data_IF_979552683396
#
_entry.id   IF_979552683396
#
_cell.length_a   1.000
_cell.length_b   1.000
_cell.length_c   1.000
_cell.angle_alpha   90.00
_cell.angle_beta   90.00
_cell.angle_gamma   90.00
#
_symmetry.space_group_name_H-M   'P 1'
#
loop_
_entity.id
_entity.type
_entity.pdbx_description
1 polymer ?
#
# COMPACT_ATOMS: atom_id res chain seq x y z
N UNK A 1 1.19 -11.12 27.91
CA UNK A 1 0.89 -10.50 26.86
C UNK A 1 0.63 -11.52 25.61
N UNK A 2 -0.99 -11.87 25.60
CA UNK A 2 -1.49 -12.15 24.43
C UNK A 2 -1.03 -12.58 23.33
N UNK A 3 -0.48 -13.64 22.52
CA UNK A 3 0.02 -13.67 21.43
C UNK A 3 -1.07 -13.88 20.55
N UNK A 4 -2.25 -12.37 19.90
CA UNK A 4 -2.89 -12.73 18.89
C UNK A 4 -2.07 -13.28 17.84
N UNK A 5 -2.42 -14.41 17.33
CA UNK A 5 -2.42 -15.18 15.89
C UNK A 5 -2.44 -14.31 15.22
N UNK A 6 -1.49 -13.24 14.42
CA UNK A 6 -2.28 -12.89 13.41
C UNK A 6 -2.57 -12.84 11.70
N UNK A 7 -3.83 -12.97 11.43
CA UNK A 7 -4.19 -13.30 10.19
C UNK A 7 -3.38 -12.39 9.25
N UNK A 8 -2.48 -13.34 8.54
CA UNK A 8 -1.84 -12.65 7.71
C UNK A 8 -2.29 -12.09 6.11
N UNK A 9 -3.42 -13.51 6.09
CA UNK A 9 -4.28 -12.43 4.43
C UNK A 9 -5.27 -11.92 4.73
N UNK A 10 -5.50 -11.78 5.43
CA UNK A 10 -6.75 -10.32 6.24
C UNK A 10 -5.45 -9.51 6.53
N UNK A 11 -4.42 -8.94 6.53
CA UNK A 11 -3.39 -8.37 6.98
C UNK A 11 -3.03 -7.53 5.80
N UNK A 12 -2.94 -9.09 4.60
CA UNK A 12 -2.16 -8.23 3.07
C UNK A 12 -4.05 -7.97 2.41
N UNK A 13 -5.03 -8.23 2.81
CA UNK A 13 -6.52 -7.64 1.96
C UNK A 13 -6.29 -6.04 2.76
N UNK A 14 -5.81 -5.66 4.11
CA UNK A 14 -5.75 -4.57 4.65
C UNK A 14 -5.09 -3.79 3.67
N UNK A 15 -3.77 -3.98 3.68
CA UNK A 15 -2.79 -3.31 2.85
C UNK A 15 -3.13 -2.80 1.51
N UNK A 16 -3.59 -4.04 1.08
CA UNK A 16 -4.16 -4.06 -0.42
C UNK A 16 -5.30 -3.06 -0.77
N UNK A 17 -5.79 -2.68 0.24
CA UNK A 17 -7.55 -1.80 0.51
C UNK A 17 -6.70 -0.52 0.65
N UNK A 18 -5.70 0.08 1.62
CA UNK A 18 -5.24 0.95 1.82
C UNK A 18 -3.99 1.78 0.25
N UNK A 19 -3.64 0.71 -0.19
CA UNK A 19 -2.95 1.13 -1.33
C UNK A 19 -3.65 1.82 -2.37
N UNK A 20 -5.30 1.31 -2.57
CA UNK A 20 -6.48 1.74 -3.37
C UNK A 20 -7.02 2.71 -3.40
N UNK A 21 -7.68 2.70 -1.80
CA UNK A 21 -8.75 3.64 -1.21
C UNK A 21 -8.24 4.73 -1.07
N UNK A 22 -6.81 4.88 0.21
CA UNK A 22 -7.02 5.87 0.38
C UNK A 22 -6.51 7.16 -0.09
N UNK A 23 -7.17 8.24 0.10
CA UNK A 23 -7.12 9.66 -0.53
C UNK A 23 -6.71 10.62 0.68
N UNK A 24 -6.37 11.52 0.19
CA UNK A 24 -6.13 13.02 0.97
C UNK A 24 -7.27 13.64 -0.07
N UNK A 25 -7.79 14.59 0.76
CA UNK A 25 -8.57 15.63 0.08
C UNK A 25 -7.87 16.64 0.26
N UNK A 26 -7.17 17.12 -1.65
CA UNK A 26 -6.86 18.52 -1.50
C UNK A 26 -8.08 19.50 -2.54
N UNK A 27 -8.37 19.91 -1.35
CA UNK A 27 -9.57 20.82 -2.08
C UNK A 27 -11.01 20.15 -2.81
N UNK A 28 -10.83 20.20 -3.58
CA UNK A 28 -12.27 19.75 -4.14
C UNK A 28 -12.01 18.54 -4.80
N UNK A 29 -10.59 17.87 -5.09
CA UNK A 29 -10.50 16.56 -5.96
C UNK A 29 -9.77 15.80 -4.62
N UNK A 30 -10.44 14.58 -4.92
CA UNK A 30 -9.60 13.20 -4.43
C UNK A 30 -8.63 12.98 -4.70
N UNK A 31 -7.10 13.26 -4.07
CA UNK A 31 -5.99 12.58 -4.31
C UNK A 31 -5.23 11.28 -4.08
N UNK A 32 -5.45 10.36 -4.70
CA UNK A 32 -5.14 8.77 -4.65
C UNK A 32 -3.96 8.60 -4.41
N UNK A 33 -3.18 9.11 -3.75
CA UNK A 33 -1.78 9.24 -3.17
C UNK A 33 -1.04 8.20 -3.47
N UNK A 34 -1.12 7.31 -3.33
CA UNK A 34 -0.49 5.42 -3.75
C UNK A 34 -0.86 4.95 -4.60
N UNK A 35 -2.19 4.96 -5.24
CA UNK A 35 -2.57 4.40 -6.60
C UNK A 35 -1.97 5.05 -7.87
N UNK A 36 -1.53 6.60 -7.56
CA UNK A 36 -0.92 7.04 -8.33
C UNK A 36 0.62 6.96 -8.63
N UNK A 37 1.13 6.63 -7.12
CA UNK A 37 2.01 6.10 -7.58
C UNK A 37 2.48 4.45 -8.05
N UNK A 38 1.76 3.67 -7.90
CA UNK A 38 1.36 2.36 -8.55
C UNK A 38 1.63 2.20 -9.68
N UNK A 39 0.60 3.58 -10.11
CA UNK A 39 0.70 3.73 -11.50
C UNK A 39 2.40 4.24 -12.37
N UNK A 40 3.28 4.64 -11.74
CA UNK A 40 4.09 5.38 -11.99
C UNK A 40 5.31 4.11 -11.94
N UNK A 41 4.98 3.43 -11.08
CA UNK A 41 5.77 1.69 -10.63
C UNK A 41 5.28 1.05 -11.93
N UNK A 42 4.41 1.00 -11.80
CA UNK A 42 3.89 -0.41 -13.41
C UNK A 42 4.73 0.32 -14.52
N UNK A 43 4.64 1.70 -14.76
CA UNK A 43 5.52 2.25 -16.01
C UNK A 43 7.18 2.45 -15.81
N UNK A 44 7.66 1.89 -14.80
CA UNK A 44 8.73 2.25 -14.49
C UNK A 44 9.65 3.03 -14.42
N UNK A 45 8.14 4.58 -14.30
CA UNK A 45 8.95 6.03 -14.19
C UNK A 45 9.25 6.65 -12.74
N UNK A 46 9.15 5.09 -11.63
CA UNK A 46 9.14 4.88 -10.22
C UNK A 46 9.82 3.45 -10.00
N UNK A 47 10.70 4.19 -9.25
CA UNK A 47 11.55 2.70 -8.35
C UNK A 47 11.33 1.99 -6.63
N UNK A 48 10.47 3.31 -6.24
CA UNK A 48 10.61 2.95 -4.72
C UNK A 48 9.30 3.96 -4.62
N UNK A 49 8.15 3.19 -3.78
CA UNK A 49 6.93 3.07 -3.36
C UNK A 49 7.68 4.22 -1.24
N UNK A 50 7.42 4.86 -1.57
CA UNK A 50 7.37 5.40 -0.38
C UNK A 50 6.32 5.11 1.13
N UNK A 51 5.77 4.60 1.69
CA UNK A 51 4.56 4.63 2.79
C UNK A 51 4.62 5.64 3.81
N UNK A 52 3.47 6.35 4.32
CA UNK A 52 4.03 7.35 5.39
C UNK A 52 2.90 6.53 6.37
N UNK A 53 3.14 6.45 7.61
CA UNK A 53 2.88 5.58 8.63
C UNK A 53 1.90 6.40 9.41
N UNK A 54 1.50 7.96 9.47
CA UNK A 54 0.88 8.81 9.31
C UNK A 54 -0.20 8.63 8.54
N UNK A 55 -0.33 8.55 7.51
CA UNK A 55 -1.22 7.71 6.55
C UNK A 55 -1.74 6.19 6.69
N UNK A 56 -0.79 5.90 6.93
CA UNK A 56 -1.83 4.28 7.52
C UNK A 56 -2.35 4.33 8.72
N UNK A 57 -1.77 4.79 9.91
CA UNK A 57 -2.74 5.40 10.96
C UNK A 57 -4.21 5.69 10.89
N UNK A 58 -3.96 7.16 10.48
CA UNK A 58 -5.15 7.45 9.98
C UNK A 58 -6.33 6.57 8.78
N UNK A 59 -5.71 5.75 8.42
CA UNK A 59 -6.60 4.42 7.76
C UNK A 59 -6.76 3.25 8.18
N UNK A 60 -5.93 3.07 9.27
CA UNK A 60 -5.87 2.25 10.32
C UNK A 60 -5.27 1.87 11.16
N UNK A 61 -5.05 2.36 12.42
CA UNK A 61 -4.47 2.44 13.39
C UNK A 61 -4.11 1.56 14.21
N UNK A 62 -4.80 0.12 14.31
CA UNK A 62 -4.22 -1.52 14.55
C UNK A 62 -2.88 -2.35 13.97
N UNK A 63 -3.54 -1.21 12.55
CA UNK A 63 -2.29 -1.48 11.21
C UNK A 63 -0.87 -1.11 11.36
N UNK A 64 -1.22 0.25 11.82
CA UNK A 64 0.43 1.05 11.79
C UNK A 64 0.84 0.44 13.03
N UNK A 65 -0.22 0.12 14.15
CA UNK A 65 1.17 -0.07 15.56
C UNK A 65 1.72 -1.70 14.94
N UNK A 66 1.21 -2.57 14.19
CA UNK A 66 1.45 -3.88 13.96
C UNK A 66 2.66 -3.46 12.52
N UNK A 67 2.79 -2.71 11.93
CA UNK A 67 3.97 -2.14 10.97
C UNK A 67 5.13 -2.12 12.13
N UNK A 68 4.96 -1.05 12.92
CA UNK A 68 6.08 -0.72 14.03
C UNK A 68 6.22 -1.42 14.59
N UNK A 69 5.53 -2.36 15.29
CA UNK A 69 5.89 -3.79 15.71
C UNK A 69 6.91 -5.15 15.79
N UNK A 70 6.65 -4.76 13.65
CA UNK A 70 7.19 -6.26 12.74
C UNK A 70 7.38 -5.51 11.38
N UNK A 71 8.08 -4.37 11.33
CA UNK A 71 8.21 -3.80 9.89
C UNK A 71 9.06 -4.88 9.17
N UNK A 72 9.76 -5.37 9.42
CA UNK A 72 10.34 -6.70 8.47
C UNK A 72 9.20 -7.51 7.84
N UNK A 73 8.07 -8.39 8.87
CA UNK A 73 7.04 -8.99 8.31
C UNK A 73 6.18 -7.91 6.97
N UNK A 74 5.78 -6.78 7.54
CA UNK A 74 5.00 -6.17 6.71
C UNK A 74 5.55 -5.76 5.58
N UNK A 75 6.66 -4.94 5.30
CA UNK A 75 7.78 -4.89 4.03
C UNK A 75 7.31 -6.47 3.43
N UNK A 76 7.44 -7.12 3.81
CA UNK A 76 7.30 -8.05 2.77
C UNK A 76 6.09 -8.74 2.43
N UNK A 77 5.14 -8.16 3.34
CA UNK A 77 3.63 -8.24 2.77
C UNK A 77 3.39 -7.77 2.10
N UNK A 78 3.54 -5.98 2.11
CA UNK A 78 3.21 -4.86 1.37
C UNK A 78 3.83 -5.32 -0.15
N UNK A 79 5.18 -5.78 -0.07
CA UNK A 79 6.01 -6.70 -1.18
C UNK A 79 5.02 -7.67 -2.19
N UNK A 80 4.64 -8.31 -1.54
CA UNK A 80 3.84 -9.41 -2.24
C UNK A 80 2.54 -8.78 -3.22
N UNK A 81 1.77 -7.29 -1.71
CA UNK A 81 0.82 -6.97 -2.38
C UNK A 81 0.61 -5.87 -3.48
N UNK A 82 1.73 -5.59 -3.65
CA UNK A 82 2.16 -4.61 -4.55
C UNK A 82 2.25 -5.18 -6.31
N UNK A 83 3.30 -6.24 -6.02
CA UNK A 83 3.60 -7.06 -7.07
C UNK A 83 1.85 -7.72 -7.65
N UNK A 84 1.09 -7.74 -6.99
CA UNK A 84 -0.02 -8.58 -7.20
C UNK A 84 -1.04 -7.66 -8.35
N UNK A 85 -0.75 -6.56 -7.64
CA UNK A 85 -1.36 -5.15 -8.02
C UNK A 85 -1.08 -4.51 -9.07
N UNK A 86 0.24 -4.24 -9.08
CA UNK A 86 1.23 -3.93 -10.26
C UNK A 86 0.58 -4.34 -11.79
N UNK A 87 0.18 -5.16 -12.15
CA UNK A 87 -0.45 -5.91 -13.57
C UNK A 87 -1.38 -4.94 -13.91
N UNK A 88 -2.38 -4.75 -12.54
CA UNK A 88 -3.96 -4.24 -12.50
C UNK A 88 -3.49 -2.48 -13.25
N UNK A 89 -2.17 -2.23 -12.49
CA UNK A 89 -1.99 -0.07 -13.09
C UNK A 89 -1.32 0.32 -14.10
N UNK A 90 -0.94 -1.00 -14.62
CA UNK A 90 0.06 -0.88 -16.44
C UNK A 90 -1.31 -1.10 -17.62
N UNK A 91 -1.44 0.68 -17.21
CA UNK A 91 -2.30 1.17 -18.09
C UNK A 91 -2.40 1.87 -19.67
N UNK A 92 -1.00 1.75 -20.14
CA UNK A 92 -0.22 1.45 -21.71
C UNK A 92 0.96 0.32 -21.49
N UNK A 93 1.00 -0.37 -22.40
CA UNK A 93 1.68 -1.26 -22.93
C UNK A 93 2.71 -0.13 -23.28
N UNK A 94 4.02 -1.05 -22.64
CA UNK A 94 5.32 -0.73 -23.10
C UNK A 94 5.78 -0.57 -24.11
N UNK A 95 6.43 0.46 -24.91
CA UNK A 95 7.17 0.72 -26.68
C UNK A 95 8.13 -0.68 -26.23
N UNK A 96 8.23 -1.66 -27.49
CA UNK A 96 8.99 -2.82 -27.40
C UNK A 96 10.21 -1.85 -27.80
#
# INVERSE_FOLDING_TARGET
MASRTRDYEQEKAKLRQFLVEFHVKEGRRKDFKYASQLTSIAHREQVLLTIDLDDVDSFDQELAEAVVENARRYTALMSDVVADLLPEYRTREEPS
#
